data_IF_196114586750
#
_entry.id   IF_196114586750
#
_cell.length_a   1.000
_cell.length_b   1.000
_cell.length_c   1.000
_cell.angle_alpha   90.00
_cell.angle_beta   90.00
_cell.angle_gamma   90.00
#
_symmetry.space_group_name_H-M   'P 1'
#
loop_
_entity.id
_entity.type
_entity.pdbx_description
1 polymer ?
#
# COMPACT_ATOMS: atom_id res chain seq x y z
N UNK A 1 -7.63 -15.48 1.63
CA UNK A 1 -7.80 -13.76 2.23
C UNK A 1 -7.53 -13.93 3.25
N UNK A 2 -6.83 -12.88 3.19
CA UNK A 2 -6.24 -12.31 4.57
C UNK A 2 -6.18 -10.55 4.42
N UNK A 3 -6.69 -10.07 5.20
CA UNK A 3 -6.03 -8.47 5.20
C UNK A 3 -5.17 -8.06 5.93
N UNK A 4 -4.16 -7.61 5.36
CA UNK A 4 -2.74 -6.86 5.85
C UNK A 4 -2.64 -5.26 5.97
N UNK A 5 -2.40 -5.31 6.91
CA UNK A 5 -1.58 -3.77 7.02
C UNK A 5 -0.37 -3.73 6.44
N UNK A 6 0.10 -2.78 5.27
CA UNK A 6 1.06 -2.76 4.26
C UNK A 6 1.71 -1.56 3.98
N UNK A 7 2.79 -0.95 3.79
CA UNK A 7 3.16 -0.01 3.48
C UNK A 7 2.87 0.43 1.30
N UNK A 8 2.00 0.68 0.76
CA UNK A 8 2.31 1.30 -0.38
C UNK A 8 3.08 2.61 -0.96
N UNK A 9 3.92 2.39 -2.19
CA UNK A 9 4.82 3.16 -2.56
C UNK A 9 4.43 3.99 -3.49
N UNK A 10 4.57 5.53 -2.97
CA UNK A 10 4.61 6.66 -3.81
C UNK A 10 6.11 7.43 -4.57
N UNK A 11 5.81 8.37 -5.03
CA UNK A 11 7.25 9.04 -5.07
C UNK A 11 7.37 9.31 -6.55
N UNK A 12 8.81 9.83 -7.17
CA UNK A 12 9.88 9.76 -7.81
C UNK A 12 10.87 8.56 -7.65
N UNK A 13 11.31 8.42 -9.09
CA UNK A 13 12.85 7.84 -8.84
C UNK A 13 14.13 8.61 -7.23
N UNK A 14 14.64 7.61 -6.89
CA UNK A 14 15.24 8.20 -5.66
C UNK A 14 14.68 9.22 -4.75
N UNK A 15 13.28 9.37 -4.54
CA UNK A 15 12.28 9.95 -3.56
C UNK A 15 11.61 9.23 -3.57
N UNK A 16 11.14 8.08 -2.94
CA UNK A 16 9.73 7.54 -2.72
C UNK A 16 9.38 8.07 -1.39
N UNK A 17 8.21 7.99 -1.21
CA UNK A 17 7.14 8.13 -0.39
C UNK A 17 6.36 6.95 0.18
N UNK A 18 6.17 6.41 1.76
CA UNK A 18 5.10 5.66 1.77
C UNK A 18 3.93 6.07 2.31
N UNK A 19 2.85 5.34 1.86
CA UNK A 19 1.49 5.40 2.86
C UNK A 19 1.18 3.99 3.59
N UNK A 20 0.32 4.01 4.34
CA UNK A 20 -0.11 2.59 5.34
C UNK A 20 -1.46 2.46 4.92
N UNK A 21 -1.64 1.35 4.23
CA UNK A 21 -2.80 0.97 3.83
C UNK A 21 -3.11 -0.72 4.14
N UNK A 22 -4.34 -0.65 4.30
CA UNK A 22 -4.87 -1.78 4.51
C UNK A 22 -5.50 -2.58 3.52
N UNK A 23 -5.02 -3.83 2.62
CA UNK A 23 -5.28 -4.34 1.59
C UNK A 23 -5.11 -5.79 1.79
N UNK A 24 -6.12 -6.86 0.97
CA UNK A 24 -6.16 -8.30 0.81
C UNK A 24 -4.68 -8.74 0.33
N UNK A 25 -3.47 -9.16 0.80
CA UNK A 25 -2.19 -10.26 0.76
C UNK A 25 -2.21 -10.55 -1.05
N UNK A 26 -3.37 -10.78 -1.47
CA UNK A 26 -2.81 -10.66 -2.90
C UNK A 26 -3.35 -10.26 -3.80
N UNK A 27 -3.15 -8.72 -3.57
CA UNK A 27 -3.02 -7.40 -4.29
C UNK A 27 -1.94 -6.78 -4.25
N UNK A 28 -1.45 -6.54 -5.66
CA UNK A 28 -0.67 -5.77 -5.71
C UNK A 28 -0.17 -4.37 -5.42
N UNK A 29 1.25 -4.23 -4.85
CA UNK A 29 1.59 -3.52 -3.68
C UNK A 29 1.12 -1.91 -3.75
N UNK A 30 1.33 -1.67 -4.98
CA UNK A 30 0.61 0.07 -5.24
C UNK A 30 -0.87 -0.35 -5.72
N UNK A 31 -1.44 -1.28 -5.94
CA UNK A 31 -2.68 -1.02 -6.29
C UNK A 31 -3.62 -0.89 -5.19
N UNK A 32 -5.00 -1.94 -6.06
CA UNK A 32 -5.83 -1.79 -5.18
C UNK A 32 -6.17 -1.89 -3.35
N UNK A 33 -6.00 -0.75 -2.76
CA UNK A 33 -6.15 -1.36 -1.41
C UNK A 33 -8.16 -0.66 -1.02
N UNK A 34 -7.81 -0.96 0.82
CA UNK A 34 -9.29 -1.09 0.95
C UNK A 34 -9.36 0.10 1.19
N UNK A 35 -8.77 0.60 2.75
CA UNK A 35 -8.81 2.05 3.45
C UNK A 35 -7.23 2.40 3.56
N UNK A 36 -7.21 3.44 3.35
CA UNK A 36 -5.99 4.32 3.80
C UNK A 36 -5.90 4.70 5.39
N UNK A 37 -4.62 4.51 6.47
CA UNK A 37 -4.49 4.57 7.79
C UNK A 37 -4.00 5.68 7.91
N UNK A 38 -2.72 6.02 6.84
CA UNK A 38 -1.82 7.39 6.72
C UNK A 38 -1.40 7.85 5.78
#
# INVERSE_FOLDING_TARGET
>A
MALKIRLSRGGSKKRPYYRIVVAEARNPRDGRFIEKLG
#
